data_IF_152177102805
#
_entry.id   IF_152177102805
#
_cell.length_a   1.000
_cell.length_b   1.000
_cell.length_c   1.000
_cell.angle_alpha   90.00
_cell.angle_beta   90.00
_cell.angle_gamma   90.00
#
_symmetry.space_group_name_H-M   'P 1'
#
loop_
_entity.id
_entity.type
_entity.pdbx_description
1 polymer ?
#
# COMPACT_ATOMS: atom_id res chain seq x y z
N UNK A 1 0.33 -11.05 21.55
CA UNK A 1 -0.05 -10.07 20.45
C UNK A 1 0.62 -8.83 20.44
N UNK A 2 0.73 -8.60 19.32
CA UNK A 2 1.45 -7.04 18.99
C UNK A 2 0.38 -6.18 19.46
N UNK A 3 0.76 -5.47 20.22
CA UNK A 3 -0.12 -4.31 20.67
C UNK A 3 -0.40 -3.16 19.38
N UNK A 4 0.02 -3.13 18.26
CA UNK A 4 -0.45 -2.91 17.27
C UNK A 4 -1.04 -3.31 16.29
N UNK A 5 -1.63 -4.40 16.29
CA UNK A 5 -2.20 -5.14 15.43
C UNK A 5 -3.87 -4.89 16.01
N UNK A 6 -3.90 -4.76 17.84
CA UNK A 6 -4.89 -4.19 18.16
C UNK A 6 -5.27 -2.98 18.10
N UNK A 7 -4.42 -2.17 17.99
CA UNK A 7 -5.03 -0.66 17.29
C UNK A 7 -5.26 -0.77 15.82
N UNK A 8 -5.05 -1.50 14.91
CA UNK A 8 -5.36 -1.57 13.76
C UNK A 8 -6.65 -1.99 13.83
N UNK A 9 -6.81 -3.12 14.43
CA UNK A 9 -8.50 -3.89 14.62
C UNK A 9 -8.95 -2.62 14.83
N UNK A 10 -9.19 -1.97 15.79
CA UNK A 10 -9.59 -1.03 16.36
C UNK A 10 -10.20 0.21 15.11
N UNK A 11 -8.86 0.50 14.36
CA UNK A 11 -8.94 1.32 13.42
C UNK A 11 -10.03 0.73 12.05
N UNK A 12 -9.87 -0.45 11.84
CA UNK A 12 -10.97 -1.48 10.94
C UNK A 12 -12.52 -0.96 11.24
N UNK A 13 -12.15 -1.64 12.68
CA UNK A 13 -14.07 -1.26 13.35
C UNK A 13 -14.15 0.06 12.74
N UNK A 14 -13.53 1.23 13.07
CA UNK A 14 -14.26 2.61 13.07
C UNK A 14 -14.61 3.13 11.75
N UNK A 15 -13.54 2.92 10.68
CA UNK A 15 -13.65 2.80 9.17
C UNK A 15 -14.91 2.19 8.79
N UNK A 16 -15.13 0.68 9.08
CA UNK A 16 -16.44 0.67 9.07
C UNK A 16 -17.24 0.97 9.34
N UNK A 17 -17.37 1.70 10.21
CA UNK A 17 -18.78 2.48 10.94
C UNK A 17 -18.79 3.51 9.62
N UNK A 18 -17.85 4.64 9.51
CA UNK A 18 -17.62 5.41 8.57
C UNK A 18 -18.08 5.03 7.32
N UNK A 19 -17.61 3.85 6.79
CA UNK A 19 -18.23 3.57 5.23
C UNK A 19 -19.99 2.95 5.51
N UNK A 20 -20.70 2.49 6.60
CA UNK A 20 -21.83 2.56 6.81
C UNK A 20 -22.27 3.63 6.89
N UNK A 21 -22.06 5.54 7.34
CA UNK A 21 -22.29 6.32 7.83
C UNK A 21 -22.69 7.15 6.43
N UNK A 22 -21.87 6.56 5.56
CA UNK A 22 -21.74 6.89 4.06
C UNK A 22 -21.84 6.50 3.00
N UNK A 23 -23.25 5.69 2.95
CA UNK A 23 -23.55 4.74 1.89
C UNK A 23 -23.57 5.56 0.66
N UNK A 24 -23.77 6.46 0.14
CA UNK A 24 -23.99 7.41 -1.28
C UNK A 24 -23.03 7.65 -1.96
N UNK A 25 -22.63 8.04 -3.19
CA UNK A 25 -21.24 8.00 -3.89
C UNK A 25 -21.24 9.60 -3.55
N UNK A 26 -21.96 10.60 -3.64
CA UNK A 26 -22.15 11.96 -3.52
C UNK A 26 -21.99 12.52 -2.24
N UNK A 27 -21.90 11.82 -0.98
CA UNK A 27 -22.02 11.54 0.08
C UNK A 27 -20.02 11.35 0.24
N UNK A 28 -19.37 10.67 -0.39
CA UNK A 28 -17.73 10.07 -0.05
C UNK A 28 -17.33 10.75 -0.97
N UNK A 29 -17.61 11.32 -2.18
CA UNK A 29 -16.51 11.71 -3.29
C UNK A 29 -16.94 13.67 -2.80
N UNK A 30 -17.49 13.92 -1.74
CA UNK A 30 -17.43 15.64 -1.67
C UNK A 30 -15.97 16.41 -1.31
N UNK A 31 -16.05 16.95 -1.55
CA UNK A 31 -14.78 17.73 -1.72
C UNK A 31 -14.36 18.26 -0.37
N UNK A 32 -13.35 18.64 0.19
CA UNK A 32 -13.66 19.20 2.00
C UNK A 32 -12.27 19.65 1.61
N UNK A 33 -11.19 19.30 1.26
CA UNK A 33 -10.01 20.54 1.74
C UNK A 33 -9.04 19.56 0.38
N UNK A 34 -7.60 20.65 0.35
CA UNK A 34 -6.60 19.73 -0.14
C UNK A 34 -5.62 19.77 1.02
N UNK A 35 -5.57 17.92 0.77
CA UNK A 35 -4.57 17.35 1.27
C UNK A 35 -2.79 18.01 1.73
N UNK A 36 -2.48 17.16 2.69
CA UNK A 36 -1.01 17.46 2.80
C UNK A 36 -0.19 16.51 1.61
N UNK A 37 -0.91 15.85 1.27
CA UNK A 37 -0.24 14.76 0.09
C UNK A 37 -0.61 15.22 -1.04
N UNK A 38 -1.02 16.54 -1.03
CA UNK A 38 -1.35 17.29 -2.28
C UNK A 38 -2.62 16.87 -3.63
N UNK A 39 -3.52 16.01 -3.15
CA UNK A 39 -4.81 15.96 -3.96
C UNK A 39 -5.37 16.56 -3.03
N UNK A 40 -6.92 16.45 -3.73
CA UNK A 40 -8.38 16.81 -3.14
C UNK A 40 -8.71 15.93 -2.25
N UNK A 41 -8.88 16.36 -0.44
CA UNK A 41 -9.60 15.07 0.24
C UNK A 41 -10.77 14.85 0.13
N UNK A 42 -10.98 13.73 -0.56
CA UNK A 42 -12.75 13.67 -0.12
C UNK A 42 -13.38 13.76 1.30
N UNK A 43 -14.58 13.30 1.72
CA UNK A 43 -15.19 13.80 2.45
C UNK A 43 -14.87 12.23 3.42
N UNK A 44 -15.09 10.77 2.55
CA UNK A 44 -14.95 9.70 3.14
C UNK A 44 -13.39 9.29 3.61
N UNK A 45 -12.34 9.70 2.50
CA UNK A 45 -10.52 10.18 3.00
C UNK A 45 -10.77 10.69 4.88
N UNK A 46 -10.96 12.01 4.49
CA UNK A 46 -10.66 12.67 6.16
C UNK A 46 -11.57 12.09 7.17
N UNK A 47 -12.87 11.57 6.82
CA UNK A 47 -13.47 10.92 8.32
C UNK A 47 -12.61 9.55 8.24
N UNK A 48 -12.00 8.59 7.28
CA UNK A 48 -11.93 7.65 7.79
C UNK A 48 -10.24 8.03 8.40
N UNK A 49 -9.49 9.18 8.22
CA UNK A 49 -8.22 9.32 8.33
C UNK A 49 -8.61 9.67 10.03
N UNK A 50 -9.18 10.50 10.37
CA UNK A 50 -10.14 10.87 11.62
C UNK A 50 -10.37 9.56 12.39
N UNK A 51 -10.94 8.56 11.59
CA UNK A 51 -11.31 7.35 12.76
C UNK A 51 -9.92 6.62 13.05
N UNK A 52 -9.26 6.29 11.86
CA UNK A 52 -8.26 5.54 12.09
C UNK A 52 -7.27 6.47 13.06
N UNK A 53 -7.06 8.06 13.11
CA UNK A 53 -5.62 8.14 13.75
C UNK A 53 -5.90 8.31 15.32
N UNK A 54 -7.51 8.78 15.47
CA UNK A 54 -7.51 8.52 17.26
C UNK A 54 -6.82 7.20 18.08
N UNK A 55 -6.21 6.21 17.27
CA UNK A 55 -6.00 4.94 17.67
C UNK A 55 -4.34 5.51 18.00
N UNK A 56 -3.71 6.29 17.16
CA UNK A 56 -2.58 6.68 17.05
C UNK A 56 -2.20 7.78 17.65
N UNK A 57 -2.80 8.53 18.19
CA UNK A 57 -2.33 10.09 18.99
C UNK A 57 -2.17 10.21 20.06
N UNK A 58 -1.01 9.37 20.28
CA UNK A 58 -0.09 9.21 21.25
C UNK A 58 1.51 10.10 21.44
N UNK A 59 1.70 10.26 22.56
CA UNK A 59 3.13 11.36 22.74
C UNK A 59 3.98 10.38 21.83
N UNK A 60 4.72 9.25 22.20
CA UNK A 60 5.72 8.34 21.45
C UNK A 60 5.26 8.37 19.98
N UNK A 61 4.65 8.71 19.28
CA UNK A 61 4.58 8.33 17.84
C UNK A 61 4.54 9.61 16.94
N UNK A 62 5.21 9.40 16.03
CA UNK A 62 5.36 10.54 15.30
C UNK A 62 4.17 9.53 13.96
N UNK A 63 3.16 10.24 13.55
CA UNK A 63 2.15 10.11 12.64
C UNK A 63 2.67 10.62 11.19
N UNK A 64 2.64 9.85 9.98
CA UNK A 64 2.88 10.35 8.64
C UNK A 64 2.11 9.58 8.08
N UNK A 65 0.32 10.72 7.46
CA UNK A 65 -0.34 9.83 7.07
C UNK A 65 -0.88 11.03 6.00
N UNK A 66 -1.67 10.81 4.68
CA UNK A 66 -1.97 11.41 3.24
C UNK A 66 -2.37 12.85 3.73
N UNK A 67 -3.48 13.01 4.48
CA UNK A 67 -4.26 14.27 4.22
C UNK A 67 -3.90 15.14 5.51
N UNK A 68 -3.70 14.81 6.99
CA UNK A 68 -2.95 15.46 7.70
C UNK A 68 -1.47 15.78 7.69
N UNK A 69 -0.81 14.94 6.91
CA UNK A 69 0.48 15.07 6.68
C UNK A 69 1.32 14.80 7.75
N UNK A 70 2.53 15.07 8.28
CA UNK A 70 2.81 14.99 9.60
C UNK A 70 2.63 15.60 10.76
N UNK A 71 2.70 14.66 12.04
CA UNK A 71 2.24 14.88 13.31
C UNK A 71 2.86 14.24 14.50
N UNK A 72 4.03 14.68 15.61
CA UNK A 72 4.34 14.37 16.38
C UNK A 72 5.88 14.16 16.26
N UNK A 73 6.60 13.88 17.13
CA UNK A 73 8.03 13.51 17.04
C UNK A 73 8.33 12.16 18.26
N UNK A 74 7.53 11.60 18.05
CA UNK A 74 7.67 10.46 18.86
C UNK A 74 9.06 8.80 18.44
N UNK A 75 9.47 8.45 19.31
CA UNK A 75 9.98 7.08 18.96
C UNK A 75 9.79 6.51 17.82
N UNK A 76 8.67 6.12 17.59
CA UNK A 76 7.82 5.01 16.99
C UNK A 76 7.22 5.95 15.65
N UNK A 77 7.86 5.75 14.63
CA UNK A 77 7.16 6.10 13.06
C UNK A 77 5.73 5.38 12.59
N UNK A 78 4.51 5.95 12.82
CA UNK A 78 3.10 4.98 12.20
C UNK A 78 3.03 6.25 10.68
N UNK A 79 3.05 5.02 9.87
CA UNK A 79 2.39 5.36 8.65
C UNK A 79 1.00 4.81 8.10
N UNK A 80 0.39 6.24 7.96
CA UNK A 80 -1.35 5.51 7.33
C UNK A 80 -1.77 6.11 5.93
N UNK A 81 -2.08 5.00 5.59
CA UNK A 81 -2.85 5.41 4.16
C UNK A 81 -4.64 5.19 4.78
N UNK A 82 -5.24 6.00 4.86
CA UNK A 82 -6.92 5.44 5.90
C UNK A 82 -7.72 4.34 4.51
N UNK A 83 -7.37 4.89 3.41
CA UNK A 83 -8.35 4.16 1.95
C UNK A 83 -7.10 4.55 1.11
N UNK A 84 -6.55 3.39 1.19
CA UNK A 84 -5.77 3.39 -0.58
C UNK A 84 -6.71 2.44 -1.04
N UNK A 85 -6.72 3.00 -2.53
CA UNK A 85 -8.15 3.04 -3.55
C UNK A 85 -9.07 3.82 -3.29
N UNK A 86 -9.07 5.21 -2.78
CA UNK A 86 -9.85 6.03 -2.60
C UNK A 86 -11.02 5.92 -3.74
N UNK A 87 -10.46 6.28 -4.89
CA UNK A 87 -11.34 6.38 -6.34
C UNK A 87 -12.34 4.77 -6.03
N UNK A 88 -11.94 4.22 -5.98
CA UNK A 88 -12.59 2.64 -5.60
C UNK A 88 -13.77 2.86 -4.20
N UNK A 89 -13.08 3.33 -3.00
CA UNK A 89 -13.83 3.04 -2.42
C UNK A 89 -15.51 4.12 -2.53
N UNK A 90 -14.76 5.21 -3.20
CA UNK A 90 -16.17 6.98 -3.34
C UNK A 90 -16.77 5.84 -4.36
N UNK A 91 -17.00 4.99 -5.43
CA UNK A 91 -17.46 4.51 -6.15
C UNK A 91 -18.27 3.20 -5.87
N UNK A 92 -17.86 2.27 -4.76
CA UNK A 92 -18.43 1.46 -4.18
C UNK A 92 -17.79 0.37 -4.92
N UNK A 93 -16.91 0.26 -5.34
CA UNK A 93 -16.24 -0.88 -6.42
C UNK A 93 -15.07 -1.61 -5.03
N UNK A 94 -15.37 -2.48 -4.73
CA UNK A 94 -14.96 -3.22 -3.37
C UNK A 94 -13.46 -3.76 -3.71
N UNK A 95 -12.56 -2.65 -3.72
CA UNK A 95 -11.12 -3.14 -4.06
C UNK A 95 -10.47 -1.87 -3.28
N UNK A 96 -10.42 -1.64 -1.93
CA UNK A 96 -9.79 -1.00 -1.28
C UNK A 96 -9.27 -0.89 0.17
N UNK A 97 -8.74 -0.25 0.83
CA UNK A 97 -7.82 -0.87 1.85
C UNK A 97 -7.41 0.09 2.85
N UNK A 98 -7.44 0.08 4.70
CA UNK A 98 -6.68 0.82 5.24
C UNK A 98 -4.97 -0.39 5.50
N UNK A 99 -4.33 0.84 5.08
CA UNK A 99 -2.76 0.83 4.90
C UNK A 99 -1.65 0.95 6.32
N UNK A 100 -1.12 0.41 7.27
CA UNK A 100 -0.43 1.14 8.15
C UNK A 100 0.72 0.64 8.19
N UNK A 101 2.25 1.23 8.73
CA UNK A 101 3.35 0.62 8.97
C UNK A 101 3.94 1.34 10.02
N UNK A 102 4.47 0.09 10.54
CA UNK A 102 5.78 0.94 11.80
C UNK A 102 6.59 0.49 11.98
N UNK A 103 7.53 1.54 11.96
CA UNK A 103 8.82 1.77 12.06
C UNK A 103 9.40 2.71 13.19
N UNK A 104 10.82 1.94 13.65
CA UNK A 104 11.75 1.92 14.38
C UNK A 104 12.91 3.25 13.73
N UNK A 105 12.45 4.52 13.30
CA UNK A 105 13.30 5.32 12.72
C UNK A 105 12.35 6.20 11.29
N UNK A 106 12.85 6.31 10.39
CA UNK A 106 12.78 7.40 8.98
C UNK A 106 12.58 6.75 7.77
N UNK A 107 13.25 5.37 7.42
CA UNK A 107 13.43 4.82 6.15
C UNK A 107 13.15 3.67 6.49
N UNK A 108 12.29 2.99 5.11
CA UNK A 108 11.95 1.74 4.85
C UNK A 108 11.91 0.38 6.00
N UNK A 109 13.96 0.56 5.83
CA UNK A 109 14.25 -0.67 6.55
C UNK A 109 14.21 -0.23 8.25
N UNK A 110 13.93 0.57 8.59
CA UNK A 110 13.18 0.60 9.90
C UNK A 110 11.46 0.36 10.31
N UNK A 111 10.96 0.11 9.04
CA UNK A 111 9.73 -0.66 9.25
C UNK A 111 10.01 -2.25 9.89
N UNK A 112 8.96 -2.37 10.82
CA UNK A 112 8.95 -3.42 11.61
C UNK A 112 7.69 -4.33 11.52
N UNK A 113 6.61 -3.43 11.45
CA UNK A 113 5.34 -4.08 11.60
C UNK A 113 4.52 -3.32 10.40
N UNK A 114 3.90 -4.63 9.51
CA UNK A 114 2.76 -4.24 8.67
C UNK A 114 1.12 -4.84 8.42
N UNK A 115 0.50 -3.63 8.13
CA UNK A 115 -0.95 -4.22 8.65
C UNK A 115 -1.86 -3.85 7.16
N UNK A 116 -2.41 -4.78 6.39
CA UNK A 116 -3.32 -4.23 5.49
C UNK A 116 -4.50 -4.77 5.52
N UNK A 117 -5.54 -4.17 5.69
CA UNK A 117 -7.31 -4.74 6.05
C UNK A 117 -7.66 -3.97 4.60
N UNK A 118 -7.99 -5.25 3.66
CA UNK A 118 -8.98 -5.38 2.25
C UNK A 118 -10.43 -5.23 2.73
N UNK A 119 -11.32 -4.25 2.54
CA UNK A 119 -12.25 -4.08 2.88
C UNK A 119 -13.68 -4.66 1.84
N UNK A 120 -13.26 -5.12 0.63
CA UNK A 120 -14.01 -5.87 -0.06
C UNK A 120 -13.79 -7.29 0.35
N UNK A 121 -12.64 -7.71 0.66
CA UNK A 121 -12.84 -9.36 0.96
C UNK A 121 -12.62 -9.08 2.04
N UNK A 122 -12.76 -8.52 2.97
CA UNK A 122 -12.71 -8.24 4.50
C UNK A 122 -11.43 -9.53 5.03
N UNK A 123 -10.55 -8.78 4.74
CA UNK A 123 -9.08 -10.02 4.80
C UNK A 123 -8.00 -9.19 5.45
N UNK A 124 -7.40 -9.80 6.44
CA UNK A 124 -6.95 -8.78 7.34
C UNK A 124 -5.22 -9.36 6.68
N UNK A 125 -4.18 -8.84 7.01
CA UNK A 125 -2.40 -8.97 6.19
C UNK A 125 -1.92 -8.01 7.52
N UNK A 126 -0.87 -8.89 7.10
CA UNK A 126 0.05 -8.79 8.83
C UNK A 126 1.33 -9.31 8.93
N UNK A 127 2.39 -8.24 8.63
CA UNK A 127 3.72 -8.83 8.28
C UNK A 127 4.52 -8.02 9.70
N UNK A 128 5.56 -8.86 10.32
CA UNK A 128 6.70 -8.27 11.35
C UNK A 128 7.88 -9.13 11.01
N UNK A 129 8.83 -8.01 11.07
CA UNK A 129 10.18 -8.11 10.44
C UNK A 129 10.86 -9.55 11.38
N UNK A 130 11.08 -10.53 10.59
CA UNK A 130 12.00 -11.73 11.03
C UNK A 130 10.41 -12.80 11.54
N UNK A 131 9.17 -12.52 11.38
CA UNK A 131 8.31 -12.90 11.74
C UNK A 131 7.36 -13.76 11.29
N UNK A 132 7.71 -12.86 9.73
CA UNK A 132 6.62 -13.79 8.46
C UNK A 132 5.87 -12.64 8.37
N UNK A 133 5.06 -13.06 7.15
CA UNK A 133 3.73 -13.09 6.64
C UNK A 133 2.42 -13.31 6.83
N UNK A 134 0.98 -12.87 7.11
CA UNK A 134 0.06 -13.82 7.32
C UNK A 134 -1.07 -13.07 6.48
N UNK A 135 -2.25 -14.00 6.23
CA UNK A 135 -3.41 -13.44 6.11
C UNK A 135 -4.59 -14.15 6.95
N UNK A 136 -5.13 -13.27 7.39
CA UNK A 136 -6.13 -13.66 8.67
C UNK A 136 -5.48 -14.55 10.04
N UNK A 137 -4.31 -13.94 10.28
CA UNK A 137 -3.38 -14.98 11.34
C UNK A 137 -2.71 -16.16 10.80
N UNK A 138 -3.44 -16.79 9.53
CA UNK A 138 -2.58 -17.74 8.97
C UNK A 138 -1.38 -17.59 7.88
N UNK A 139 -0.29 -18.17 8.69
CA UNK A 139 1.27 -18.04 7.30
C UNK A 139 1.04 -18.09 6.25
N UNK A 140 1.32 -17.10 5.44
CA UNK A 140 1.28 -17.20 4.07
C UNK A 140 2.47 -18.45 3.32
N UNK A 141 1.96 -19.33 2.48
CA UNK A 141 2.87 -20.75 2.11
C UNK A 141 2.98 -20.36 0.69
N UNK A 142 2.08 -20.48 -0.21
CA UNK A 142 1.90 -19.73 -1.55
C UNK A 142 3.06 -18.50 -2.08
N UNK A 143 3.66 -18.71 -3.55
CA UNK A 143 4.07 -17.64 -3.80
C UNK A 143 4.06 -17.56 -5.55
N UNK A 144 4.67 -16.23 -5.53
CA UNK A 144 4.10 -16.02 -6.97
C UNK A 144 5.23 -16.78 -8.22
N UNK A 145 4.37 -16.91 -8.98
CA UNK A 145 5.09 -17.98 -10.13
C UNK A 145 6.52 -17.69 -10.98
N UNK A 146 7.15 -17.81 -11.82
CA UNK A 146 8.16 -18.14 -12.69
C UNK A 146 7.55 -19.42 -14.01
N UNK A 147 7.59 -18.55 -14.62
CA UNK A 147 7.33 -17.05 -15.47
C UNK A 147 6.35 -16.54 -14.91
N UNK A 148 5.68 -15.52 -15.06
CA UNK A 148 5.14 -13.94 -15.05
C UNK A 148 3.61 -14.57 -15.62
N UNK A 149 2.95 -15.01 -15.14
CA UNK A 149 1.32 -15.46 -15.58
C UNK A 149 0.72 -14.22 -15.00
N UNK A 150 0.68 -13.88 -14.31
CA UNK A 150 0.13 -12.17 -13.66
C UNK A 150 0.69 -11.31 -13.22
N UNK A 151 0.55 -10.00 -14.16
CA UNK A 151 1.55 -8.60 -13.39
C UNK A 151 0.39 -7.85 -13.48
N UNK A 152 0.45 -7.26 -11.91
CA UNK A 152 -0.35 -6.68 -11.34
C UNK A 152 -0.11 -5.16 -11.88
N UNK A 153 -0.87 -3.79 -12.18
CA UNK A 153 -0.33 -2.56 -12.57
C UNK A 153 -0.70 -1.58 -11.66
N UNK A 154 -0.11 -0.77 -11.34
CA UNK A 154 -0.95 -0.02 -10.25
C UNK A 154 -0.47 1.94 -11.08
N UNK A 155 -1.35 2.18 -11.53
CA UNK A 155 -1.57 3.30 -11.83
C UNK A 155 -3.47 3.88 -12.16
N UNK A 156 -3.68 5.09 -12.23
CA UNK A 156 -4.73 5.58 -12.07
C UNK A 156 -4.92 5.58 -13.22
N UNK A 157 -4.23 6.26 -14.62
CA UNK A 157 -4.20 7.23 -15.86
C UNK A 157 -4.54 5.95 -16.67
N UNK A 158 -5.25 5.94 -18.05
CA UNK A 158 -5.53 5.09 -18.80
C UNK A 158 -4.38 4.93 -19.67
N UNK A 159 -4.05 6.54 -20.05
CA UNK A 159 -2.94 7.01 -20.90
C UNK A 159 -1.54 6.31 -20.46
N UNK A 160 -0.76 6.34 -19.21
CA UNK A 160 -0.05 6.53 -18.71
C UNK A 160 0.08 4.18 -18.74
N UNK A 161 -0.87 3.69 -18.61
CA UNK A 161 -1.30 2.02 -18.49
C UNK A 161 -0.88 2.26 -20.15
N UNK A 162 -1.58 2.83 -21.03
CA UNK A 162 -1.49 2.38 -22.37
C UNK A 162 -0.22 2.38 -22.98
N UNK A 163 0.85 3.87 -22.34
CA UNK A 163 2.09 4.15 -22.87
C UNK A 163 3.15 2.86 -22.31
N UNK A 164 2.67 2.35 -21.26
CA UNK A 164 3.85 1.12 -20.77
C UNK A 164 3.75 -0.42 -21.12
N UNK A 165 1.88 -0.68 -21.23
CA UNK A 165 2.10 -2.37 -21.89
C UNK A 165 2.57 -2.37 -22.86
N UNK A 166 3.26 -1.88 -23.75
CA UNK A 166 4.47 -1.98 -24.97
C UNK A 166 5.00 -2.93 -24.21
N UNK A 167 5.94 -2.41 -23.26
CA UNK A 167 7.42 -2.82 -23.10
C UNK A 167 6.87 -3.93 -21.18
N UNK A 168 5.80 -3.81 -20.98
CA UNK A 168 5.62 -5.14 -19.93
C UNK A 168 4.62 -5.68 -20.21
N UNK A 169 3.75 -5.73 -21.40
CA UNK A 169 2.89 -6.92 -21.50
C UNK A 169 3.37 -8.40 -22.23
N UNK A 170 4.89 -8.31 -22.99
CA UNK A 170 5.67 -9.18 -23.31
C UNK A 170 5.82 -9.98 -22.34
N UNK A 171 6.40 -9.38 -20.88
CA UNK A 171 6.59 -10.14 -19.90
C UNK A 171 5.73 -11.22 -18.88
N UNK A 172 4.28 -11.31 -19.55
CA UNK A 172 3.04 -11.70 -18.82
C UNK A 172 1.68 -12.09 -19.77
N UNK A 173 1.00 -12.93 -19.62
CA UNK A 173 -0.23 -13.43 -19.90
C UNK A 173 -1.25 -12.50 -20.17
N UNK A 174 -1.12 -12.27 -18.59
CA UNK A 174 -2.52 -11.44 -18.07
C UNK A 174 -1.85 -10.11 -16.97
N UNK A 175 -2.70 -9.13 -17.24
CA UNK A 175 -3.09 -8.26 -16.62
C UNK A 175 -3.73 -8.01 -15.28
N UNK A 176 -3.34 -7.01 -14.53
CA UNK A 176 -4.32 -6.70 -13.22
C UNK A 176 -4.39 -5.02 -13.26
N UNK A 177 -4.84 -4.18 -13.12
CA UNK A 177 -5.18 -2.81 -12.87
C UNK A 177 -6.28 -1.94 -11.52
N UNK A 178 -5.68 -2.70 -10.56
CA UNK A 178 -7.36 -2.59 -10.30
C UNK A 178 -7.18 -1.22 -8.75
N UNK A 179 -6.10 -0.48 -9.18
CA UNK A 179 -5.99 0.90 -8.26
C UNK A 179 -6.13 0.71 -7.25
N UNK A 180 -5.66 -0.45 -5.86
CA UNK A 180 -5.22 -0.16 -4.78
C UNK A 180 -4.26 -0.85 -4.69
N UNK A 181 -2.73 0.53 -3.80
CA UNK A 181 -1.52 -0.07 -4.12
C UNK A 181 -1.29 -1.37 -3.02
N UNK A 182 -1.82 -1.08 -1.91
CA UNK A 182 -1.51 -1.72 -0.63
C UNK A 182 -1.92 -3.56 -0.84
N UNK A 183 -3.43 -3.61 -1.88
CA UNK A 183 -3.94 -4.66 -1.65
C UNK A 183 -2.64 -5.87 -2.51
N UNK A 184 -2.51 -4.88 -3.95
CA UNK A 184 -1.71 -5.26 -4.41
C UNK A 184 -0.49 -5.89 -4.12
N UNK A 185 0.31 -5.31 -3.52
CA UNK A 185 1.64 -5.80 -2.32
C UNK A 185 1.10 -7.13 -1.62
N UNK A 186 -0.26 -7.21 -1.27
CA UNK A 186 -1.04 -8.37 -0.32
C UNK A 186 -1.09 -9.11 -1.39
N UNK A 187 -1.59 -9.39 -2.43
CA UNK A 187 -1.65 -10.34 -3.28
C UNK A 187 -0.56 -11.22 -3.75
N UNK A 188 0.26 -10.33 -4.51
CA UNK A 188 2.08 -10.60 -4.74
C UNK A 188 2.27 -11.45 -3.67
N UNK A 189 2.21 -11.08 -2.53
CA UNK A 189 2.99 -11.69 -1.29
C UNK A 189 1.97 -12.98 -1.12
N UNK A 190 0.75 -13.29 -1.50
CA UNK A 190 0.41 -14.72 -1.31
C UNK A 190 0.29 -15.49 -2.48
N UNK A 191 1.07 -15.14 -3.91
CA UNK A 191 0.93 -15.71 -4.81
C UNK A 191 -0.12 -15.66 -5.74
N UNK A 192 -0.90 -15.04 -5.14
CA UNK A 192 -1.98 -14.68 -6.54
C UNK A 192 -2.13 -13.64 -7.71
N UNK A 193 -1.30 -13.25 -7.76
CA UNK A 193 0.06 -12.48 -8.91
C UNK A 193 1.18 -12.46 -8.78
N UNK A 194 1.85 -12.89 -9.75
CA UNK A 194 3.17 -13.50 -10.18
C UNK A 194 4.18 -11.89 -9.73
N UNK A 195 3.66 -10.53 -10.11
CA UNK A 195 4.81 -9.81 -10.52
C UNK A 195 4.05 -8.33 -10.24
N UNK A 196 4.84 -6.84 -10.06
CA UNK A 196 3.59 -6.01 -9.99
C UNK A 196 4.59 -4.92 -10.35
N UNK A 197 4.60 -3.57 -10.98
CA UNK A 197 4.80 -2.52 -11.29
C UNK A 197 3.77 -1.26 -10.80
N UNK A 198 4.67 -0.67 -10.11
CA UNK A 198 4.09 0.71 -10.24
C UNK A 198 4.36 1.56 -10.77
N UNK A 199 3.49 2.46 -11.87
CA UNK A 199 3.51 3.64 -12.72
C UNK A 199 4.31 4.64 -12.74
N UNK A 200 3.43 4.87 -11.52
CA UNK A 200 3.69 6.47 -11.09
C UNK A 200 4.25 6.71 -9.63
N UNK A 201 5.28 7.43 -10.13
CA UNK A 201 6.08 7.41 -8.35
C UNK A 201 5.09 7.30 -6.88
N UNK A 202 5.05 6.85 -5.89
CA UNK A 202 4.13 6.86 -4.99
C UNK A 202 4.73 7.36 -3.94
N UNK A 203 4.17 7.10 -2.77
CA UNK A 203 4.52 7.88 -1.64
C UNK A 203 4.94 6.61 -0.67
N UNK A 204 5.77 6.94 0.60
CA UNK A 204 5.88 5.81 1.77
C UNK A 204 4.42 5.71 2.36
N UNK A 205 3.42 5.82 2.33
CA UNK A 205 2.31 5.54 2.75
C UNK A 205 1.70 4.68 2.01
N UNK A 206 1.76 4.60 0.30
CA UNK A 206 1.47 3.64 -0.11
C UNK A 206 1.91 2.14 -0.05
N UNK A 207 2.63 2.09 0.12
CA UNK A 207 3.90 0.71 0.00
C UNK A 207 4.86 0.34 1.49
N UNK A 208 4.88 1.28 2.06
CA UNK A 208 5.34 0.79 3.82
C UNK A 208 4.98 -0.59 4.18
N UNK A 209 3.82 -0.59 4.11
CA UNK A 209 3.23 -1.71 4.77
C UNK A 209 3.34 -3.12 3.91
N UNK A 210 2.88 -2.94 2.51
CA UNK A 210 3.16 -4.10 2.24
C UNK A 210 4.15 -4.69 1.45
N UNK A 211 5.45 -3.50 1.12
CA UNK A 211 6.49 -4.06 1.09
C UNK A 211 6.92 -4.89 1.93
N UNK A 212 7.08 -4.75 3.48
CA UNK A 212 7.14 -5.70 4.43
C UNK A 212 6.89 -7.00 4.20
N UNK A 213 5.48 -7.15 4.19
CA UNK A 213 4.77 -8.21 3.22
C UNK A 213 5.75 -9.21 2.31
N UNK A 214 6.07 -8.25 1.24
CA UNK A 214 7.03 -8.90 0.09
C UNK A 214 8.20 -9.24 0.75
N UNK A 215 9.09 -8.76 1.92
CA UNK A 215 10.25 -9.19 1.82
C UNK A 215 10.46 -10.20 2.96
N UNK A 216 9.30 -10.30 3.76
CA UNK A 216 9.05 -11.28 4.95
C UNK A 216 8.84 -12.64 4.19
N UNK A 217 7.99 -12.77 2.93
CA UNK A 217 8.27 -13.82 2.05
C UNK A 217 9.23 -14.27 1.15
N UNK A 218 10.64 -13.12 1.63
CA UNK A 218 11.69 -13.78 0.77
C UNK A 218 11.65 -13.15 -0.87
N UNK A 219 10.50 -12.38 -1.06
CA UNK A 219 10.36 -11.75 -2.76
C UNK A 219 11.10 -10.67 -2.95
N UNK A 220 11.22 -10.50 -3.75
CA UNK A 220 12.26 -8.96 -4.34
C UNK A 220 11.26 -8.15 -4.33
N UNK A 221 11.89 -7.13 -3.67
CA UNK A 221 11.39 -5.55 -4.30
C UNK A 221 12.27 -4.52 -3.97
N UNK A 222 12.24 -3.53 -5.25
CA UNK A 222 13.11 -2.59 -5.60
C UNK A 222 12.79 -1.43 -6.51
N UNK A 223 13.45 -0.09 -6.69
CA UNK A 223 13.19 1.21 -7.43
C UNK A 223 14.01 0.58 -8.52
N UNK A 224 13.20 0.63 -9.84
CA UNK A 224 13.45 0.77 -11.08
C UNK A 224 14.80 1.74 -11.48
N UNK A 225 14.82 2.80 -11.02
CA UNK A 225 15.97 3.72 -11.29
C UNK A 225 17.27 3.03 -10.15
N UNK A 226 17.41 2.17 -9.51
CA UNK A 226 18.12 1.44 -8.89
C UNK A 226 18.77 2.29 -7.51
N UNK A 227 17.69 3.35 -7.10
CA UNK A 227 18.37 3.63 -5.80
C UNK A 227 17.99 2.12 -5.17
N UNK A 228 18.54 2.45 -3.65
CA UNK A 228 18.15 1.86 -2.70
C UNK A 228 16.60 1.70 -1.69
N UNK A 229 16.14 1.06 -1.98
CA UNK A 229 14.59 0.46 -2.05
C UNK A 229 14.69 1.13 -0.02
N UNK A 230 15.82 0.20 0.81
CA UNK A 230 15.56 0.21 2.15
C UNK A 230 15.91 1.52 2.49
N UNK A 231 16.54 2.28 2.30
CA UNK A 231 16.88 4.42 2.71
C UNK A 231 15.79 5.14 2.15
N UNK A 232 14.98 4.51 1.77
CA UNK A 232 14.02 5.35 1.12
C UNK A 232 13.22 6.35 2.13
N UNK A 233 13.00 7.18 2.40
CA UNK A 233 12.41 7.92 3.71
C UNK A 233 10.88 8.12 3.30
N UNK A 234 10.52 7.78 5.35
CA UNK A 234 9.14 7.54 5.77
C UNK A 234 8.44 8.96 5.84
N UNK A 235 8.09 9.53 4.50
CA UNK A 235 7.62 10.91 4.60
C UNK A 235 6.67 10.95 3.40
N UNK A 236 6.23 12.26 2.86
CA UNK A 236 4.99 12.25 1.78
C UNK A 236 5.50 13.24 0.61
N UNK A 237 6.66 13.40 0.74
CA UNK A 237 7.63 13.97 -0.48
C UNK A 237 8.38 13.52 -1.54
N UNK A 238 8.95 12.47 -0.57
CA UNK A 238 10.00 11.71 -1.71
C UNK A 238 8.27 10.28 -2.02
N UNK A 239 9.05 10.18 -3.41
CA UNK A 239 8.01 9.43 -4.33
C UNK A 239 8.86 8.87 -5.44
N UNK A 240 9.04 7.24 -5.10
CA UNK A 240 9.23 6.77 -6.13
C UNK A 240 8.23 5.14 -6.87
N UNK A 241 8.78 4.73 -8.14
CA UNK A 241 8.14 3.54 -8.84
C UNK A 241 8.61 2.30 -8.13
N UNK A 242 7.93 1.81 -8.20
CA UNK A 242 8.23 0.51 -7.42
C UNK A 242 8.13 -0.81 -8.12
N UNK A 243 9.11 -1.71 -8.39
CA UNK A 243 8.56 -3.57 -8.78
C UNK A 243 9.02 -4.35 -7.65
N UNK A 244 7.97 -5.51 -7.80
CA UNK A 244 8.21 -6.30 -6.73
C UNK A 244 7.94 -7.84 -8.31
N UNK A 245 9.06 -8.75 -7.40
CA UNK A 245 8.56 -10.18 -8.13
C UNK A 245 9.29 -10.81 -7.30
N UNK A 246 9.06 -12.39 -8.21
CA UNK A 246 9.52 -13.36 -6.73
C UNK A 246 11.29 -13.08 -6.69
N UNK A 247 11.61 -13.40 -7.39
CA UNK A 247 13.49 -13.05 -7.67
C UNK A 247 13.99 -11.67 -7.91
N UNK A 248 15.05 -11.44 -7.35
CA UNK A 248 15.55 -10.09 -8.19
C UNK A 248 15.77 -10.19 -10.03
N UNK A 249 16.43 -10.99 -10.31
CA UNK A 249 16.31 -11.11 -12.01
C UNK A 249 15.03 -10.75 -12.54
N UNK A 250 14.22 -11.17 -12.13
CA UNK A 250 12.38 -11.08 -12.17
C UNK A 250 11.95 -9.38 -11.88
N UNK A 251 12.65 -8.79 -10.82
CA UNK A 251 12.34 -7.28 -10.72
C UNK A 251 13.08 -6.48 -11.59
N UNK A 252 14.43 -7.12 -11.84
CA UNK A 252 15.03 -6.55 -12.93
C UNK A 252 14.61 -6.27 -14.14
N UNK A 253 14.09 -7.35 -14.59
CA UNK A 253 13.42 -7.52 -16.17
C UNK A 253 12.26 -6.66 -16.19
N UNK A 254 11.81 -5.94 -14.96
CA UNK A 254 10.41 -5.29 -14.70
C UNK A 254 11.13 -4.00 -14.55
N UNK A 255 12.40 -3.82 -14.09
CA UNK A 255 12.65 -2.18 -13.99
C UNK A 255 12.98 -2.14 -15.58
N UNK A 256 13.97 -2.80 -16.11
CA UNK A 256 14.22 -2.21 -17.66
C UNK A 256 12.55 -1.99 -18.25
N UNK A 257 12.05 -2.75 -18.03
CA UNK A 257 10.66 -2.71 -18.99
C UNK A 257 10.23 -1.69 -18.95
N UNK A 258 9.71 -1.14 -17.26
CA UNK A 258 9.32 -0.15 -16.82
C UNK A 258 9.84 1.52 -17.70
N UNK A 259 11.49 1.06 -17.81
CA UNK A 259 12.37 2.42 -17.51
C UNK A 259 12.51 2.32 -19.42
N UNK A 260 12.06 1.45 -20.34
CA UNK A 260 12.40 1.73 -21.37
C UNK A 260 11.32 2.49 -22.33
N UNK A 261 11.64 3.18 -23.41
CA UNK A 261 11.13 4.08 -24.05
C UNK A 261 9.64 3.74 -24.51
#
# INVERSE_FOLDING_TARGET
>A
MSPWLDLCRAAVVDVKAVLIAMPGRDERERPIRQGEGGDMTAALDEAAETATLKHFDREDIRIVSEEIGTKGEGRWTVLVDPIDGSQNAERGIPYFALSVAVAEGTTIDDVFFGYVYDFGANEEWTAVRGGGAFLNGVPLTDGPKDPIEFLSIEATRAALVYERLRTLAPLTDRLRVAGAQAITYCHLAAGRTDAMAVLRPSRAVDFAAGQLLIRERGFAIAMPDGQDFGTHPLDLQSRSRVVAARTPELCAKLAEALLAP
#
